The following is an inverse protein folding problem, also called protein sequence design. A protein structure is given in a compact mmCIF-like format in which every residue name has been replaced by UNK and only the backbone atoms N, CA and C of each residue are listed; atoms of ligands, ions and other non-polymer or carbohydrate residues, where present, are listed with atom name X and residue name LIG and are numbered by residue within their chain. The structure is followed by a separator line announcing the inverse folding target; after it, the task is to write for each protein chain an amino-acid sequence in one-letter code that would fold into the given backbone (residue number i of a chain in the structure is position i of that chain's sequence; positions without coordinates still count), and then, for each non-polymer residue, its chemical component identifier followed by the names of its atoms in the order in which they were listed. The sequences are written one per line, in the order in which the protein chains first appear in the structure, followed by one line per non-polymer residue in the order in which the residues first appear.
data_IF_424793249007
#
_entry.id   IF_424793249007
#
_cell.length_a   1.000
_cell.length_b   1.000
_cell.length_c   1.000
_cell.angle_alpha   90.00
_cell.angle_beta   90.00
_cell.angle_gamma   90.00
#
_symmetry.space_group_name_H-M   'P 1'
#
loop_
_entity.id
_entity.type
_entity.pdbx_description
1 polymer ?
#
# COMPACT_ATOMS: atom_id res chain seq x y z
N UNK A 1 25.85 -17.01 78.60
CA UNK A 1 26.22 -15.49 79.49
C UNK A 1 25.42 -14.79 78.70
N UNK A 2 25.73 -13.67 79.11
CA UNK A 2 24.99 -12.57 78.49
C UNK A 2 24.43 -12.06 77.40
N UNK A 3 23.00 -11.47 77.07
CA UNK A 3 22.38 -10.49 77.25
C UNK A 3 23.28 -9.03 77.50
N UNK A 4 22.72 -8.14 76.50
CA UNK A 4 22.07 -7.21 76.53
C UNK A 4 21.74 -6.38 75.07
N UNK A 5 20.74 -5.95 74.56
CA UNK A 5 19.34 -5.15 75.05
C UNK A 5 20.01 -3.95 74.88
N UNK A 6 19.84 -2.89 73.97
CA UNK A 6 19.61 -1.41 73.76
C UNK A 6 18.56 -0.73 73.08
N UNK A 7 17.80 -0.55 73.56
CA UNK A 7 16.77 0.95 72.99
C UNK A 7 16.65 2.26 73.74
N UNK A 8 15.91 3.08 73.18
CA UNK A 8 15.22 3.87 73.87
C UNK A 8 15.86 4.72 72.71
N UNK A 9 14.67 6.00 72.39
CA UNK A 9 14.06 7.21 72.78
C UNK A 9 14.39 8.35 72.21
N UNK A 10 13.55 8.88 71.30
CA UNK A 10 13.29 10.23 70.61
C UNK A 10 11.91 10.18 70.25
N UNK A 11 10.80 11.23 71.44
CA UNK A 11 9.25 10.60 70.84
C UNK A 11 9.16 11.74 71.98
N UNK A 12 8.70 13.06 71.05
CA UNK A 12 8.11 14.43 71.55
C UNK A 12 7.83 15.63 70.34
N UNK A 13 6.58 15.28 69.85
CA UNK A 13 5.66 15.61 70.39
C UNK A 13 5.31 17.48 69.76
N UNK A 14 4.32 17.51 68.14
CA UNK A 14 3.60 18.62 68.01
C UNK A 14 2.90 17.72 67.12
N UNK A 15 1.81 18.37 67.10
CA UNK A 15 -0.15 18.27 67.53
C UNK A 15 -0.93 17.95 67.04
N UNK A 16 -1.83 17.02 67.14
CA UNK A 16 -2.99 16.84 66.85
C UNK A 16 -4.19 18.07 67.26
N UNK A 17 -4.72 18.16 66.23
CA UNK A 17 -5.99 19.19 66.32
C UNK A 17 -6.17 20.25 64.95
N UNK A 18 -6.99 20.40 64.46
CA UNK A 18 -8.66 19.94 64.64
C UNK A 18 -9.34 19.90 63.44
N UNK A 19 -10.41 19.12 63.19
CA UNK A 19 -11.77 19.14 61.91
C UNK A 19 -12.88 19.34 62.62
N UNK A 20 -13.53 19.83 61.83
CA UNK A 20 -14.99 20.41 61.65
C UNK A 20 -15.21 21.71 61.72
N UNK A 21 -15.82 22.35 60.82
CA UNK A 21 -17.36 22.76 60.47
C UNK A 21 -17.57 22.82 59.66
N UNK A 22 -18.72 21.94 59.38
CA UNK A 22 -19.66 21.62 57.80
C UNK A 22 -21.04 22.23 58.45
N UNK A 23 -21.41 23.30 57.33
CA UNK A 23 -23.23 23.68 57.80
C UNK A 23 -23.06 25.35 57.19
N UNK A 24 -24.72 25.83 56.45
CA UNK A 24 -25.03 24.78 55.50
C UNK A 24 -25.03 25.87 54.20
N UNK A 25 -26.15 25.09 53.75
CA UNK A 25 -26.52 25.51 51.81
C UNK A 25 -27.31 27.09 52.28
N UNK A 26 -27.25 28.25 50.91
CA UNK A 26 -28.75 28.63 50.32
C UNK A 26 -27.98 28.65 49.37
N UNK A 27 -29.04 28.10 48.22
CA UNK A 27 -29.38 28.21 46.32
C UNK A 27 -29.78 29.88 45.94
N UNK A 28 -29.36 30.13 45.10
CA UNK A 28 -30.10 31.35 44.82
C UNK A 28 -29.88 31.60 43.26
N UNK A 29 -30.51 31.40 42.72
CA UNK A 29 -30.80 30.82 41.53
C UNK A 29 -31.08 32.84 41.01
N UNK A 30 -30.36 33.11 40.46
CA UNK A 30 -31.02 34.78 39.47
C UNK A 30 -29.98 34.81 38.23
N UNK A 31 -30.69 34.28 37.12
CA UNK A 31 -30.34 34.40 35.90
C UNK A 31 -29.90 35.91 34.94
N UNK A 32 -28.71 36.19 34.92
CA UNK A 32 -28.34 37.88 34.30
C UNK A 32 -28.07 37.56 33.09
N UNK A 33 -29.82 37.76 32.39
CA UNK A 33 -29.66 37.92 30.53
C UNK A 33 -28.64 39.25 30.51
N UNK A 34 -28.06 39.29 29.48
CA UNK A 34 -27.64 40.61 28.88
C UNK A 34 -26.12 40.40 28.44
N UNK A 35 -25.40 39.79 27.60
CA UNK A 35 -24.77 40.32 26.74
C UNK A 35 -24.46 39.36 25.58
N UNK A 36 -25.03 39.80 23.69
CA UNK A 36 -24.43 38.96 22.98
C UNK A 36 -23.25 38.94 22.80
N UNK A 37 -22.54 37.98 23.11
CA UNK A 37 -20.89 38.17 22.40
C UNK A 37 -20.97 37.44 21.59
N UNK A 38 -20.96 37.69 20.18
CA UNK A 38 -20.59 37.40 18.81
C UNK A 38 -19.32 36.69 18.98
N UNK A 39 -19.04 35.29 19.03
CA UNK A 39 -18.29 34.64 17.95
C UNK A 39 -18.21 33.06 18.10
N UNK A 40 -19.15 32.76 17.77
CA UNK A 40 -19.33 31.54 17.46
C UNK A 40 -18.29 30.57 16.49
N UNK A 41 -17.08 31.72 15.41
CA UNK A 41 -15.63 31.42 14.83
C UNK A 41 -14.65 31.84 15.57
N UNK A 42 -14.55 32.02 16.86
CA UNK A 42 -13.32 31.68 17.42
C UNK A 42 -12.81 30.79 17.21
N UNK A 43 -11.67 30.40 16.96
CA UNK A 43 -10.28 29.12 16.95
C UNK A 43 -10.55 28.91 18.26
N UNK A 44 -10.34 27.56 18.53
CA UNK A 44 -9.93 27.33 19.60
C UNK A 44 -9.14 27.45 20.37
N UNK A 45 -7.40 27.75 19.74
CA UNK A 45 -6.62 27.81 20.05
C UNK A 45 -6.02 28.77 19.18
N UNK A 46 -4.92 30.04 19.44
CA UNK A 46 -4.37 31.15 18.96
C UNK A 46 -3.64 30.15 17.23
N UNK A 47 -3.62 31.05 16.04
CA UNK A 47 -2.99 30.98 15.12
C UNK A 47 -1.68 30.56 15.18
N UNK A 48 -0.86 30.85 16.14
CA UNK A 48 0.51 31.10 16.69
C UNK A 48 0.89 30.10 17.12
N UNK A 49 -0.16 29.33 17.57
CA UNK A 49 -0.17 27.50 17.93
C UNK A 49 -0.65 26.75 17.89
N UNK A 50 -1.38 27.33 16.02
CA UNK A 50 -1.86 26.26 15.28
C UNK A 50 -0.95 25.29 15.14
N UNK A 51 -1.46 23.99 14.23
CA UNK A 51 -0.90 23.15 13.69
C UNK A 51 -0.86 23.49 12.29
N UNK A 52 -1.72 24.51 11.50
CA UNK A 52 -2.15 24.52 10.09
C UNK A 52 -0.41 24.98 9.50
N UNK A 53 -0.03 25.96 10.23
CA UNK A 53 1.53 26.14 9.41
C UNK A 53 2.46 25.22 9.39
N UNK A 54 2.18 23.89 10.14
CA UNK A 54 3.16 22.74 9.76
C UNK A 54 2.46 21.73 8.84
N UNK A 55 0.70 21.83 8.89
CA UNK A 55 -0.17 20.94 7.62
C UNK A 55 0.26 21.71 6.76
N UNK A 56 0.19 22.89 5.91
CA UNK A 56 0.63 23.30 4.87
C UNK A 56 1.96 23.22 4.19
N UNK A 57 3.09 23.38 4.97
CA UNK A 57 4.97 22.72 5.00
C UNK A 57 4.65 21.17 4.92
N UNK A 58 3.69 20.76 5.69
CA UNK A 58 4.22 18.88 4.85
C UNK A 58 3.18 18.93 3.53
N UNK A 59 1.83 19.73 3.59
CA UNK A 59 1.29 19.59 2.11
C UNK A 59 2.61 20.26 0.87
N UNK A 60 3.29 20.95 1.07
CA UNK A 60 4.77 21.45 0.72
C UNK A 60 5.01 20.11 0.19
N UNK A 61 5.90 19.78 1.37
CA UNK A 61 6.83 18.99 1.50
C UNK A 61 5.99 17.27 0.70
N UNK A 62 4.70 17.39 0.29
CA UNK A 62 4.21 16.13 0.03
C UNK A 62 4.34 16.14 -1.79
N UNK A 63 4.11 17.56 -1.95
CA UNK A 63 4.21 17.67 -3.46
C UNK A 63 6.00 17.08 -4.03
N UNK A 64 7.01 17.18 -3.68
CA UNK A 64 7.86 16.45 -3.90
C UNK A 64 8.08 14.71 -3.61
N UNK A 65 7.26 14.57 -3.08
CA UNK A 65 7.40 12.41 -3.08
C UNK A 65 7.88 12.20 -4.40
N UNK A 66 8.74 11.39 -4.28
CA UNK A 66 8.31 10.51 -5.91
C UNK A 66 7.13 10.12 -5.51
N UNK A 67 6.98 8.99 -6.81
CA UNK A 67 5.88 8.51 -7.16
C UNK A 67 5.54 6.67 -6.53
N UNK A 68 6.86 6.57 -6.82
CA UNK A 68 7.46 4.92 -5.92
C UNK A 68 7.08 5.19 -4.42
N UNK A 69 7.41 6.30 -3.40
CA UNK A 69 7.10 6.20 -2.50
C UNK A 69 5.38 6.61 -2.05
N UNK A 70 4.94 7.13 -3.16
CA UNK A 70 2.98 7.41 -3.17
C UNK A 70 2.62 6.21 -2.93
N UNK A 71 3.37 5.52 -3.82
CA UNK A 71 2.25 3.71 -4.09
C UNK A 71 3.04 2.91 -2.78
N UNK A 72 4.13 2.98 -2.12
CA UNK A 72 4.60 2.50 -1.08
C UNK A 72 4.05 3.00 0.47
N UNK A 73 3.46 4.23 0.62
CA UNK A 73 3.20 4.38 1.42
C UNK A 73 1.38 4.50 1.19
N UNK A 74 0.81 3.87 0.00
CA UNK A 74 -0.35 3.66 0.15
C UNK A 74 -0.85 2.36 0.36
N UNK A 75 0.02 1.78 0.38
CA UNK A 75 -0.10 -0.17 0.30
C UNK A 75 0.41 -0.04 2.07
N UNK A 76 0.81 0.79 2.16
CA UNK A 76 1.26 0.57 3.91
C UNK A 76 -0.06 1.18 4.62
N UNK A 77 -0.56 1.92 4.00
CA UNK A 77 -1.80 2.96 4.69
C UNK A 77 -2.91 1.62 4.52
N UNK A 78 -2.93 1.15 3.51
CA UNK A 78 -3.97 -0.46 3.10
C UNK A 78 -4.01 -1.19 3.68
N UNK A 79 -2.66 -1.81 4.48
CA UNK A 79 -2.29 -2.73 5.19
C UNK A 79 -2.73 -2.25 6.97
N UNK A 80 -2.42 -1.30 7.09
CA UNK A 80 -3.24 -0.75 8.73
C UNK A 80 -4.71 -0.50 8.92
N UNK A 81 -5.03 -0.24 7.39
CA UNK A 81 -6.86 -0.22 7.62
C UNK A 81 -7.14 -1.03 7.82
N UNK A 82 -6.31 -2.64 7.35
CA UNK A 82 -7.24 -3.86 7.42
C UNK A 82 -7.49 -4.40 9.19
N UNK A 83 -6.45 -3.79 9.64
CA UNK A 83 -6.13 -4.08 11.29
C UNK A 83 -6.78 -2.55 11.77
N UNK A 84 -7.32 -1.86 11.53
CA UNK A 84 -7.38 -0.45 12.23
C UNK A 84 -8.72 -0.93 13.15
N UNK A 85 -9.10 -1.73 12.67
CA UNK A 85 -10.77 -1.63 13.60
C UNK A 85 -10.39 -3.34 14.10
N UNK A 86 -10.01 -3.10 15.54
CA UNK A 86 -10.21 -3.78 16.68
C UNK A 86 -11.29 -4.96 16.83
N UNK A 87 -12.56 -4.41 16.44
CA UNK A 87 -13.83 -5.12 16.90
C UNK A 87 -14.01 -6.76 15.85
N UNK A 88 -12.74 -6.45 14.96
CA UNK A 88 -12.71 -8.12 13.66
C UNK A 88 -11.91 -8.65 14.11
N UNK A 89 -12.89 -9.95 13.89
CA UNK A 89 -12.43 -11.42 13.94
C UNK A 89 -10.73 -11.52 13.11
N UNK A 90 -9.40 -12.02 13.78
CA UNK A 90 -8.17 -12.22 12.62
C UNK A 90 -8.82 -12.85 11.37
N UNK A 91 -10.31 -13.80 11.63
CA UNK A 91 -10.88 -14.91 10.11
C UNK A 91 -10.63 -13.60 9.46
N UNK A 92 -11.88 -12.76 9.66
CA UNK A 92 -12.74 -11.56 8.85
C UNK A 92 -11.62 -10.65 8.19
N UNK A 93 -10.31 -10.54 8.83
CA UNK A 93 -9.24 -9.75 8.16
C UNK A 93 -8.52 -10.68 7.35
N UNK A 94 -8.54 -12.30 7.67
CA UNK A 94 -7.60 -13.01 6.37
C UNK A 94 -8.28 -12.80 4.99
N UNK A 95 -9.73 -13.60 5.70
CA UNK A 95 -10.63 -13.33 4.45
C UNK A 95 -10.64 -12.79 3.38
N UNK A 96 -10.47 -10.92 3.94
CA UNK A 96 -10.28 -9.99 2.86
C UNK A 96 -9.31 -9.90 2.27
N UNK A 97 -8.14 -9.92 3.27
CA UNK A 97 -6.41 -9.97 2.17
C UNK A 97 -6.78 -11.17 1.70
N UNK A 98 -6.91 -12.13 1.50
CA UNK A 98 -6.92 -13.15 0.65
C UNK A 98 -7.92 -12.95 -0.60
N UNK A 99 -8.83 -12.75 -0.65
CA UNK A 99 -10.01 -11.73 -1.43
C UNK A 99 -9.46 -10.51 -2.40
N UNK A 100 -8.70 -10.14 -1.48
CA UNK A 100 -7.76 -8.90 -2.50
C UNK A 100 -7.17 -9.70 -3.04
N UNK A 101 -5.61 -10.01 -2.28
CA UNK A 101 -4.68 -11.15 -3.18
C UNK A 101 -4.96 -12.00 -4.52
N UNK A 102 -6.13 -12.69 -4.20
CA UNK A 102 -7.23 -13.28 -5.46
C UNK A 102 -7.39 -12.32 -6.49
N UNK A 103 -8.11 -11.73 -5.90
CA UNK A 103 -8.69 -10.26 -7.49
C UNK A 103 -6.91 -9.70 -8.11
N UNK A 104 -6.22 -9.12 -7.21
CA UNK A 104 -4.64 -8.82 -7.53
C UNK A 104 -4.08 -10.33 -9.10
N UNK A 105 -3.91 -11.12 -8.26
CA UNK A 105 -3.52 -12.58 -9.34
C UNK A 105 -4.47 -12.74 -10.36
N UNK A 106 -5.94 -12.59 -10.33
CA UNK A 106 -7.04 -12.28 -11.17
C UNK A 106 -6.22 -11.15 -12.90
N UNK A 107 -6.40 -9.74 -11.92
CA UNK A 107 -6.34 -8.84 -12.93
C UNK A 107 -4.86 -9.00 -13.59
N UNK A 108 -3.83 -9.37 -12.86
CA UNK A 108 -2.52 -9.88 -13.36
C UNK A 108 -2.19 -10.71 -14.28
N UNK A 109 -3.20 -12.14 -14.57
CA UNK A 109 -3.43 -12.88 -15.68
C UNK A 109 -4.40 -12.61 -16.51
N UNK A 110 -5.06 -11.94 -16.27
CA UNK A 110 -5.69 -11.43 -17.13
C UNK A 110 -4.81 -10.40 -18.05
N UNK A 111 -4.30 -9.46 -17.75
CA UNK A 111 -3.14 -8.31 -18.35
C UNK A 111 -2.24 -9.29 -19.11
N UNK A 112 -1.28 -10.31 -18.65
CA UNK A 112 -0.29 -10.80 -18.68
C UNK A 112 -0.79 -12.14 -20.62
N UNK A 113 -2.13 -12.55 -19.89
CA UNK A 113 -2.95 -13.04 -21.41
C UNK A 113 -2.80 -11.68 -22.90
N UNK A 114 -4.10 -10.70 -22.11
CA UNK A 114 -3.88 -9.59 -23.45
C UNK A 114 -2.45 -9.37 -23.60
N UNK A 115 -1.22 -9.16 -22.81
CA UNK A 115 0.06 -8.84 -24.17
C UNK A 115 0.18 -10.06 -24.79
N UNK A 116 0.05 -11.32 -24.61
CA UNK A 116 0.38 -12.27 -25.48
C UNK A 116 -0.35 -12.31 -26.45
N UNK A 117 -1.54 -12.14 -26.55
CA UNK A 117 -2.28 -11.77 -27.49
C UNK A 117 -2.24 -10.37 -28.32
N UNK A 118 -1.90 -9.77 -27.62
CA UNK A 118 -2.01 -8.37 -28.63
C UNK A 118 -0.46 -8.82 -29.05
N UNK A 119 0.65 -9.25 -28.57
CA UNK A 119 1.58 -9.42 -29.23
C UNK A 119 1.97 -10.30 -30.75
N UNK A 120 1.09 -11.45 -30.38
CA UNK A 120 0.70 -12.38 -31.28
C UNK A 120 -0.02 -12.23 -32.61
N UNK A 121 -0.85 -10.92 -32.13
CA UNK A 121 -1.24 -10.41 -33.39
C UNK A 121 -0.62 -9.03 -33.98
N UNK A 122 0.12 -8.76 -33.32
CA UNK A 122 1.36 -7.66 -34.02
C UNK A 122 2.27 -8.74 -34.89
N UNK A 123 2.94 -9.55 -34.41
CA UNK A 123 3.83 -10.53 -34.97
C UNK A 123 3.31 -10.75 -36.29
N UNK A 124 2.02 -11.53 -36.32
CA UNK A 124 1.60 -11.62 -37.24
C UNK A 124 1.12 -10.39 -38.30
N UNK A 125 0.89 -9.29 -38.41
CA UNK A 125 0.95 -8.34 -39.10
C UNK A 125 1.87 -7.64 -39.28
N UNK A 126 3.22 -7.71 -38.25
CA UNK A 126 4.50 -7.69 -39.06
C UNK A 126 4.96 -8.52 -40.37
N UNK A 127 4.66 -9.78 -40.17
CA UNK A 127 5.05 -10.73 -40.71
C UNK A 127 4.17 -11.10 -42.37
N UNK A 128 2.55 -10.96 -42.29
CA UNK A 128 1.83 -10.43 -43.31
C UNK A 128 2.20 -9.44 -44.65
N UNK A 129 2.79 -8.25 -43.63
CA UNK A 129 2.58 -7.30 -44.32
C UNK A 129 4.17 -7.14 -44.88
N UNK A 130 5.53 -7.77 -44.11
CA UNK A 130 6.79 -8.43 -44.82
C UNK A 130 6.59 -9.29 -45.94
N UNK A 131 5.93 -9.96 -45.81
CA UNK A 131 5.43 -11.00 -47.23
C UNK A 131 4.72 -10.15 -48.45
N UNK A 132 4.00 -9.23 -48.11
CA UNK A 132 3.52 -8.43 -49.23
C UNK A 132 4.37 -7.59 -49.72
N UNK A 133 5.08 -7.02 -49.29
CA UNK A 133 6.19 -5.66 -49.08
C UNK A 133 7.08 -6.67 -50.06
N UNK A 134 7.83 -8.22 -50.11
CA UNK A 134 8.33 -9.21 -50.52
C UNK A 134 7.48 -9.59 -52.25
N UNK A 135 6.41 -9.28 -52.21
CA UNK A 135 5.70 -9.91 -53.28
C UNK A 135 5.54 -8.70 -54.23
N UNK A 136 5.09 -7.44 -53.59
CA UNK A 136 5.19 -6.21 -54.32
C UNK A 136 6.71 -5.62 -55.09
N UNK A 137 7.58 -6.26 -54.42
CA UNK A 137 8.93 -5.52 -54.73
C UNK A 137 9.32 -6.77 -55.92
N UNK A 138 8.86 -7.80 -55.99
CA UNK A 138 9.50 -9.27 -56.70
C UNK A 138 8.12 -8.59 -58.30
N UNK A 139 7.01 -7.93 -57.93
CA UNK A 139 6.19 -7.75 -59.06
C UNK A 139 6.92 -6.56 -59.50
N UNK A 140 6.84 -5.65 -59.10
CA UNK A 140 7.69 -4.56 -59.46
C UNK A 140 8.83 -4.22 -60.47
N UNK A 141 9.73 -5.49 -60.06
CA UNK A 141 11.51 -5.83 -60.44
C UNK A 141 11.04 -6.57 -61.71
N UNK A 142 10.20 -7.35 -61.74
CA UNK A 142 9.30 -8.35 -62.76
C UNK A 142 8.90 -7.65 -63.97
N UNK A 143 7.95 -5.84 -63.82
CA UNK A 143 7.90 -5.16 -64.80
C UNK A 143 9.01 -4.55 -65.59
N UNK A 144 10.35 -4.47 -64.79
CA UNK A 144 11.49 -3.70 -65.80
C UNK A 144 12.44 -4.97 -66.06
N UNK A 145 13.03 -4.20 -67.54
CA UNK A 145 13.75 -5.09 -68.09
C UNK A 145 15.01 -4.98 -67.60
N UNK A 146 15.25 -6.49 -66.89
CA UNK A 146 16.42 -6.03 -65.73
C UNK A 146 18.08 -6.97 -66.73
N UNK A 147 19.48 -6.65 -66.70
CA UNK A 147 20.23 -7.83 -66.84
C UNK A 147 20.67 -9.12 -65.85
N UNK A 148 21.27 -9.99 -66.03
CA UNK A 148 21.40 -11.34 -65.91
C UNK A 148 21.91 -11.16 -64.58
N UNK A 149 22.90 -9.89 -64.45
CA UNK A 149 23.44 -9.64 -62.69
C UNK A 149 22.77 -8.82 -61.81
N UNK A 150 22.20 -7.82 -62.78
CA UNK A 150 20.61 -7.35 -61.75
C UNK A 150 19.78 -7.96 -61.29
N UNK A 151 19.44 -9.25 -61.98
CA UNK A 151 18.30 -10.25 -61.65
C UNK A 151 18.96 -10.98 -60.27
N UNK A 152 20.44 -11.27 -60.17
CA UNK A 152 21.23 -12.16 -59.80
C UNK A 152 20.69 -11.50 -57.89
N UNK A 153 21.60 -10.18 -58.70
CA UNK A 153 22.14 -9.16 -57.38
C UNK A 153 20.47 -8.84 -56.12
N UNK A 154 19.31 -8.51 -57.05
CA UNK A 154 18.02 -8.02 -56.46
C UNK A 154 17.63 -9.41 -55.74
N UNK A 155 17.79 -11.08 -56.25
CA UNK A 155 17.53 -12.25 -55.34
C UNK A 155 18.35 -12.26 -54.35
N UNK A 156 19.38 -12.30 -54.56
CA UNK A 156 20.19 -12.30 -53.40
C UNK A 156 20.19 -10.79 -52.43
N UNK A 157 19.32 -9.98 -52.65
CA UNK A 157 19.30 -8.87 -51.55
C UNK A 157 17.82 -9.20 -51.24
N UNK A 158 17.00 -9.78 -51.80
CA UNK A 158 15.50 -10.42 -50.98
C UNK A 158 15.70 -11.04 -50.15
N UNK A 159 16.99 -12.62 -50.22
CA UNK A 159 16.96 -13.39 -49.33
C UNK A 159 17.72 -12.90 -48.23
N UNK A 160 18.70 -12.44 -48.44
CA UNK A 160 19.19 -11.51 -47.09
C UNK A 160 18.57 -10.74 -46.55
N UNK A 161 17.59 -9.66 -47.16
CA UNK A 161 16.47 -9.32 -46.24
C UNK A 161 15.64 -10.28 -45.23
N UNK A 162 15.17 -10.94 -46.14
CA UNK A 162 14.54 -12.31 -45.52
C UNK A 162 14.80 -12.78 -44.76
N UNK A 163 16.09 -13.33 -44.34
CA UNK A 163 16.94 -13.61 -43.28
C UNK A 163 16.88 -13.29 -42.22
N UNK A 164 17.35 -11.92 -42.71
CA UNK A 164 17.48 -10.59 -41.38
C UNK A 164 16.59 -10.42 -40.78
N UNK A 165 15.17 -10.57 -41.51
CA UNK A 165 13.53 -9.99 -40.69
C UNK A 165 13.30 -11.19 -39.75
N UNK A 166 13.31 -12.50 -40.10
CA UNK A 166 13.07 -13.68 -39.72
C UNK A 166 13.81 -13.92 -38.52
N UNK A 167 15.43 -13.57 -38.71
CA UNK A 167 16.34 -13.41 -37.59
C UNK A 167 16.02 -11.99 -36.19
N UNK A 168 15.46 -11.47 -36.48
CA UNK A 168 14.93 -10.31 -35.59
C UNK A 168 13.70 -10.50 -34.94
N UNK A 169 12.95 -11.12 -35.74
CA UNK A 169 11.13 -11.70 -35.45
C UNK A 169 11.58 -12.72 -34.51
N UNK A 170 12.60 -13.72 -34.33
CA UNK A 170 13.13 -14.86 -33.19
C UNK A 170 13.39 -13.70 -32.13
N UNK A 171 14.15 -13.28 -32.47
CA UNK A 171 15.11 -12.62 -31.18
C UNK A 171 13.65 -11.23 -30.43
N UNK A 172 13.06 -10.46 -31.20
CA UNK A 172 11.78 -9.70 -30.86
C UNK A 172 10.90 -10.53 -30.12
N UNK A 173 10.53 -12.16 -30.26
CA UNK A 173 9.80 -13.00 -29.53
C UNK A 173 10.62 -13.50 -28.19
N UNK A 174 11.66 -13.74 -28.22
CA UNK A 174 12.48 -14.29 -27.22
C UNK A 174 12.69 -13.11 -26.01
N UNK A 175 12.86 -12.04 -26.43
CA UNK A 175 13.00 -10.84 -25.54
C UNK A 175 11.29 -11.03 -25.06
N UNK A 176 10.81 -10.90 -25.65
CA UNK A 176 8.79 -10.54 -25.14
C UNK A 176 8.54 -12.02 -24.33
N UNK A 177 8.97 -12.88 -25.05
CA UNK A 177 8.92 -14.14 -23.66
C UNK A 177 9.78 -13.89 -22.11
N UNK A 178 10.88 -13.41 -22.54
CA UNK A 178 11.77 -12.94 -21.39
C UNK A 178 10.83 -12.04 -20.43
N UNK A 179 10.53 -10.72 -20.67
CA UNK A 179 9.88 -9.87 -20.12
C UNK A 179 8.79 -10.35 -19.70
N UNK A 180 7.96 -11.32 -20.07
CA UNK A 180 6.74 -11.76 -19.66
C UNK A 180 6.92 -13.03 -18.01
N UNK A 181 8.36 -13.74 -18.51
CA UNK A 181 8.67 -14.79 -17.30
C UNK A 181 9.12 -13.60 -15.81
N UNK A 182 9.86 -12.54 -16.21
CA UNK A 182 10.46 -11.57 -15.57
C UNK A 182 9.14 -10.81 -14.82
N UNK A 183 8.32 -10.45 -15.54
CA UNK A 183 6.93 -10.02 -15.09
C UNK A 183 6.09 -10.96 -14.34
N UNK A 184 6.04 -11.96 -14.37
CA UNK A 184 5.46 -13.00 -13.44
C UNK A 184 6.21 -13.30 -12.31
N UNK A 185 7.65 -13.61 -12.24
CA UNK A 185 8.51 -13.79 -11.41
C UNK A 185 8.32 -12.55 -10.09
N UNK A 186 8.22 -11.54 -11.05
CA UNK A 186 8.60 -10.09 -9.99
C UNK A 186 7.01 -9.81 -8.90
N UNK A 187 5.76 -10.18 -9.67
CA UNK A 187 4.95 -10.18 -9.24
C UNK A 187 4.57 -11.66 -8.41
N UNK A 188 5.05 -12.85 -8.48
CA UNK A 188 5.01 -14.11 -7.92
C UNK A 188 6.06 -13.49 -6.36
N UNK A 189 7.08 -13.03 -6.35
CA UNK A 189 7.89 -12.66 -5.51
C UNK A 189 6.91 -11.32 -4.45
N UNK A 190 6.62 -10.26 -5.17
CA UNK A 190 5.69 -9.29 -4.75
C UNK A 190 4.57 -9.84 -3.69
N UNK A 191 4.00 -10.75 -4.36
CA UNK A 191 2.69 -11.56 -3.52
C UNK A 191 3.13 -12.28 -2.22
N UNK A 192 4.22 -13.07 -2.57
CA UNK A 192 4.58 -13.71 -1.61
C UNK A 192 5.51 -12.61 0.41
N UNK A 193 6.09 -11.62 -0.25
CA UNK A 193 6.42 -10.65 0.44
C UNK A 193 5.12 -9.92 0.89
N UNK A 194 4.14 -9.64 0.61
CA UNK A 194 3.02 -9.24 1.12
C UNK A 194 2.45 -10.25 1.84
N UNK A 195 2.30 -11.12 1.25
CA UNK A 195 1.20 -12.73 2.18
C UNK A 195 2.46 -12.70 3.49
N UNK A 196 3.71 -12.48 3.81
CA UNK A 196 4.38 -12.65 5.00
C UNK A 196 4.68 -11.56 5.78
N UNK A 197 4.15 -10.28 5.03
CA UNK A 197 4.35 -9.11 5.42
C UNK A 197 2.38 -9.12 6.49
N UNK A 198 1.67 -9.41 5.90
CA UNK A 198 0.40 -9.60 6.45
C UNK A 198 0.22 -10.53 7.66
N UNK A 199 0.90 -12.24 7.50
CA UNK A 199 0.58 -13.08 8.64
C UNK A 199 1.97 -12.62 10.07
N UNK A 200 2.64 -11.60 9.54
CA UNK A 200 3.45 -11.33 11.03
C UNK A 200 2.75 -9.95 11.55
N UNK A 201 1.76 -9.08 10.83
CA UNK A 201 0.65 -8.66 11.39
C UNK A 201 -0.34 -8.70 12.02
N UNK A 202 -1.07 -9.62 11.38
CA UNK A 202 -2.24 -10.78 11.79
C UNK A 202 -1.42 -11.57 12.93
N UNK A 203 -0.23 -12.15 13.03
CA UNK A 203 -0.27 -12.76 14.78
C UNK A 203 -0.25 -12.02 15.63
N UNK A 204 0.47 -10.46 15.24
CA UNK A 204 0.87 -9.63 16.16
C UNK A 204 -1.09 -9.09 16.62
N UNK A 205 -1.75 -8.87 15.89
CA UNK A 205 -3.70 -8.26 15.97
C UNK A 205 -3.69 -9.68 16.72
N UNK A 206 -3.73 -10.96 16.30
CA UNK A 206 -4.32 -12.02 16.76
C UNK A 206 -4.56 -12.02 18.03
N UNK A 207 -2.88 -11.93 18.82
CA UNK A 207 -2.99 -11.78 20.20
C UNK A 207 -3.31 -10.73 21.17
N UNK A 208 -3.67 -9.32 20.53
CA UNK A 208 -3.95 -8.39 21.29
C UNK A 208 -5.65 -8.45 21.05
N UNK A 209 -6.53 -8.94 20.07
CA UNK A 209 -7.68 -9.43 20.28
C UNK A 209 -8.09 -10.47 21.01
N UNK A 210 -7.34 -11.23 21.26
CA UNK A 210 -7.68 -12.42 22.93
C UNK A 210 -7.35 -12.07 24.06
N UNK A 211 -6.71 -11.01 23.80
CA UNK A 211 -6.02 -10.24 25.16
C UNK A 211 -7.15 -9.41 25.72
N UNK A 212 -7.80 -8.51 24.66
CA UNK A 212 -8.57 -7.75 24.75
C UNK A 212 -10.00 -8.41 24.82
N UNK A 213 -10.42 -9.92 24.35
CA UNK A 213 -11.50 -10.23 24.60
C UNK A 213 -11.51 -11.06 26.20
N UNK A 214 -10.60 -11.48 26.38
CA UNK A 214 -10.42 -11.94 28.28
C UNK A 214 -10.37 -11.05 28.96
N UNK A 215 -9.61 -9.89 28.71
CA UNK A 215 -10.15 -8.92 29.61
C UNK A 215 -11.65 -8.18 29.71
N UNK A 216 -12.56 -8.46 28.60
CA UNK A 216 -14.06 -8.02 28.54
C UNK A 216 -14.32 -9.31 29.53
N UNK A 217 -14.03 -10.41 28.84
CA UNK A 217 -14.78 -11.54 29.71
C UNK A 217 -14.49 -11.44 31.71
N UNK A 218 -13.60 -10.76 31.85
CA UNK A 218 -13.15 -11.12 33.05
C UNK A 218 -13.60 -9.54 34.16
N UNK A 219 -13.70 -8.29 33.09
CA UNK A 219 -14.92 -7.57 33.39
C UNK A 219 -16.39 -7.96 33.66
N UNK A 220 -16.77 -8.26 32.97
CA UNK A 220 -18.08 -9.29 32.54
C UNK A 220 -18.20 -9.58 34.11
N UNK A 221 -17.47 -11.03 34.09
CA UNK A 221 -17.46 -11.70 35.26
C UNK A 221 -17.94 -11.08 36.63
N UNK A 222 -16.99 -9.67 36.43
CA UNK A 222 -16.67 -8.80 37.95
C UNK A 222 -17.76 -7.83 38.30
N UNK A 223 -18.67 -7.58 37.20
CA UNK A 223 -20.17 -7.06 36.92
C UNK A 223 -21.23 -7.81 37.61
N UNK A 224 -21.65 -9.31 37.66
CA UNK A 224 -22.56 -9.87 38.22
C UNK A 224 -21.76 -10.49 39.42
#
# INVERSE_FOLDING_TARGET
MGLWSGKTKYLSLLYVASLIFISACQISTKRSEGTPSQTENAPLVDDKYSLTADRQQLDELRKNIPEEKKKENDELAFMSQLFADEKKSPSDIREKFDSILRKKRETFQKDMTKARETYVKEEKKRKDDFTKQQEEARSDFKKQKSTRDQNKDFYDDLDAKRKEFYSAERDKREEFESDMRDKRKNFDDYAREKSNEFNQELRAYTKRYEEAKKAAEAAAKQKN
#
